data_IF_614233017979
#
_entry.id   IF_614233017979
#
_cell.length_a   1.000
_cell.length_b   1.000
_cell.length_c   1.000
_cell.angle_alpha   90.00
_cell.angle_beta   90.00
_cell.angle_gamma   90.00
#
_symmetry.space_group_name_H-M   'P 1'
#
loop_
_entity.id
_entity.type
_entity.pdbx_description
1 polymer ?
#
# COMPACT_ATOMS: atom_id res chain seq x y z
N UNK A 1 40.83 -46.99 41.25
CA UNK A 1 42.34 -46.06 41.80
C UNK A 1 43.55 -46.87 42.09
N UNK A 2 43.15 -48.07 42.68
CA UNK A 2 44.22 -49.59 43.17
C UNK A 2 45.04 -49.90 42.25
N UNK A 3 44.43 -50.36 40.86
CA UNK A 3 44.99 -51.10 40.02
C UNK A 3 46.37 -50.46 39.09
N UNK A 4 46.19 -49.11 38.93
CA UNK A 4 46.72 -48.22 38.51
C UNK A 4 47.95 -47.89 39.19
N UNK A 5 47.90 -48.06 40.81
CA UNK A 5 49.33 -47.83 41.48
C UNK A 5 50.05 -48.97 41.36
N UNK A 6 49.33 -50.35 41.43
CA UNK A 6 49.91 -51.50 41.70
C UNK A 6 50.67 -51.59 40.39
N UNK A 7 49.97 -51.20 39.01
CA UNK A 7 50.76 -51.26 37.62
C UNK A 7 52.29 -50.26 37.92
N UNK A 8 51.89 -48.96 38.28
CA UNK A 8 52.58 -48.08 38.22
C UNK A 8 53.83 -48.68 39.13
N UNK A 9 53.70 -49.31 40.99
CA UNK A 9 55.03 -49.89 41.43
C UNK A 9 55.28 -50.91 40.91
N UNK A 10 54.74 -52.05 39.78
CA UNK A 10 55.18 -52.77 38.94
C UNK A 10 56.49 -52.59 37.94
N UNK A 11 55.91 -51.27 37.14
CA UNK A 11 56.67 -50.67 36.80
C UNK A 11 58.08 -50.16 36.89
N UNK A 12 58.05 -49.55 38.31
CA UNK A 12 58.98 -49.09 39.08
C UNK A 12 60.28 -50.12 39.57
N UNK A 13 59.55 -51.09 40.06
CA UNK A 13 60.24 -52.55 40.22
C UNK A 13 60.70 -52.83 39.44
N UNK A 14 60.45 -53.47 38.01
CA UNK A 14 60.80 -53.92 36.52
C UNK A 14 61.75 -52.83 36.51
N UNK A 15 61.85 -51.60 36.32
CA UNK A 15 62.65 -50.07 35.82
C UNK A 15 63.88 -50.13 36.93
N UNK A 16 63.70 -50.94 38.29
CA UNK A 16 64.60 -51.00 39.19
C UNK A 16 65.33 -52.30 38.81
N UNK A 17 64.86 -53.49 39.11
CA UNK A 17 65.65 -54.61 38.57
C UNK A 17 66.31 -54.72 37.01
N UNK A 18 65.63 -53.60 35.85
CA UNK A 18 66.59 -53.77 34.63
C UNK A 18 67.91 -52.42 35.29
N UNK A 19 68.18 -51.82 35.68
CA UNK A 19 68.59 -50.67 36.36
C UNK A 19 69.70 -51.81 37.14
N UNK A 20 69.24 -52.46 38.02
CA UNK A 20 70.40 -53.23 38.73
C UNK A 20 70.66 -54.45 38.06
N UNK A 21 70.12 -55.05 37.17
CA UNK A 21 70.35 -55.88 36.56
C UNK A 21 71.97 -55.24 34.93
N UNK A 22 71.78 -54.04 34.55
CA UNK A 22 73.08 -52.98 34.17
C UNK A 22 74.19 -52.66 34.69
N UNK A 23 74.04 -52.91 35.87
CA UNK A 23 75.29 -52.93 36.64
C UNK A 23 76.41 -53.87 36.84
N UNK A 24 76.30 -54.85 35.93
CA UNK A 24 77.26 -56.03 35.73
C UNK A 24 77.36 -56.66 34.32
N UNK A 25 77.10 -55.73 33.35
CA UNK A 25 77.35 -56.07 32.09
C UNK A 25 78.51 -55.63 31.25
N UNK A 26 79.54 -56.78 31.19
CA UNK A 26 80.73 -56.52 30.53
C UNK A 26 80.76 -55.51 29.11
N UNK A 27 81.69 -54.92 29.00
CA UNK A 27 81.57 -53.75 27.55
C UNK A 27 81.53 -54.47 26.43
N UNK A 28 81.35 -54.11 25.03
CA UNK A 28 80.99 -54.59 24.36
C UNK A 28 81.76 -55.40 23.46
N UNK A 29 83.31 -55.83 23.77
CA UNK A 29 84.14 -56.76 23.16
C UNK A 29 84.10 -58.10 23.96
N UNK A 30 83.81 -58.34 24.84
CA UNK A 30 84.08 -59.64 25.94
C UNK A 30 83.09 -60.83 25.47
N UNK A 31 81.58 -61.55 24.58
CA UNK A 31 80.89 -62.41 24.62
C UNK A 31 81.63 -62.79 23.56
N UNK A 32 83.03 -62.67 22.22
CA UNK A 32 83.06 -63.09 21.55
C UNK A 32 84.30 -64.16 22.11
N UNK A 33 84.39 -64.44 22.91
CA UNK A 33 85.49 -66.10 23.28
C UNK A 33 84.16 -66.98 24.43
N UNK A 34 83.19 -67.03 24.42
CA UNK A 34 82.68 -67.90 25.09
C UNK A 34 81.66 -68.80 23.85
N UNK A 35 81.35 -70.37 24.54
CA UNK A 35 80.92 -70.97 23.54
C UNK A 35 79.47 -70.81 22.90
N UNK A 36 79.57 -70.98 21.37
CA UNK A 36 78.03 -70.56 20.25
C UNK A 36 76.99 -70.91 20.98
N UNK A 37 76.56 -71.54 22.33
CA UNK A 37 75.32 -70.72 23.20
C UNK A 37 74.99 -70.21 23.80
N UNK A 38 75.99 -69.61 24.34
CA UNK A 38 76.02 -68.43 25.71
C UNK A 38 75.79 -66.80 24.89
N UNK A 39 76.87 -67.17 23.98
CA UNK A 39 76.70 -65.69 22.59
C UNK A 39 75.70 -65.14 22.46
N UNK A 40 74.98 -65.73 22.25
CA UNK A 40 73.10 -65.80 21.39
C UNK A 40 72.46 -65.18 22.67
N UNK A 41 72.55 -65.58 24.12
CA UNK A 41 72.01 -65.45 25.04
C UNK A 41 72.31 -64.08 26.05
N UNK A 42 73.79 -63.95 25.87
CA UNK A 42 73.92 -62.00 26.54
C UNK A 42 74.30 -61.17 26.03
N UNK A 43 74.75 -61.21 24.53
CA UNK A 43 74.43 -60.09 24.02
C UNK A 43 73.34 -59.37 24.09
N UNK A 44 74.15 -57.66 24.45
CA UNK A 44 73.58 -56.66 24.66
C UNK A 44 72.44 -56.52 23.47
N UNK A 45 71.49 -55.96 23.39
CA UNK A 45 70.34 -55.73 22.53
C UNK A 45 71.48 -54.41 21.71
N UNK A 46 71.36 -54.27 20.62
CA UNK A 46 72.41 -53.32 19.84
C UNK A 46 72.27 -52.16 20.61
N UNK A 47 73.07 -50.74 20.86
CA UNK A 47 72.52 -49.27 21.12
C UNK A 47 71.99 -49.13 19.95
N UNK A 48 72.58 -48.90 18.86
CA UNK A 48 72.05 -48.53 17.18
C UNK A 48 70.50 -48.88 17.45
N UNK A 49 69.93 -50.66 17.35
CA UNK A 49 68.37 -50.67 17.39
C UNK A 49 67.65 -50.40 18.60
N UNK A 50 68.21 -49.76 20.06
CA UNK A 50 68.10 -48.98 21.09
C UNK A 50 67.34 -47.46 20.05
N UNK A 51 68.45 -47.12 19.64
CA UNK A 51 68.55 -45.37 18.99
C UNK A 51 67.05 -45.22 17.62
N UNK A 52 67.20 -46.38 16.67
CA UNK A 52 66.23 -46.48 16.05
C UNK A 52 64.97 -47.10 16.81
N UNK A 53 64.80 -47.52 17.65
CA UNK A 53 63.57 -47.49 18.31
C UNK A 53 62.90 -46.73 18.74
N UNK A 54 63.86 -46.15 19.30
CA UNK A 54 63.07 -44.72 19.52
C UNK A 54 62.72 -43.04 19.03
N UNK A 55 63.54 -43.92 18.00
CA UNK A 55 63.43 -42.16 16.71
C UNK A 55 61.89 -43.01 16.15
N UNK A 56 61.95 -44.20 15.87
CA UNK A 56 60.40 -44.38 15.38
C UNK A 56 59.03 -44.02 16.57
N UNK A 57 59.57 -44.35 17.80
CA UNK A 57 58.58 -44.22 18.82
C UNK A 57 58.31 -42.86 18.76
N UNK A 58 59.32 -41.81 18.56
CA UNK A 58 59.01 -40.41 18.47
C UNK A 58 58.76 -40.19 17.40
N UNK A 59 58.84 -40.41 16.09
CA UNK A 59 57.72 -40.02 15.00
C UNK A 59 56.51 -40.56 14.81
N UNK A 60 56.40 -41.68 15.43
CA UNK A 60 55.22 -42.14 16.04
C UNK A 60 54.50 -41.60 16.64
N UNK A 61 54.74 -41.11 17.53
CA UNK A 61 54.09 -40.13 18.93
C UNK A 61 54.19 -39.38 17.69
N UNK A 62 54.30 -38.25 17.21
CA UNK A 62 54.34 -37.14 16.57
C UNK A 62 53.64 -36.99 15.26
N UNK A 63 53.62 -38.30 14.60
CA UNK A 63 52.20 -38.50 13.74
C UNK A 63 51.38 -38.62 14.51
N UNK A 64 51.22 -39.47 15.73
CA UNK A 64 49.81 -39.64 16.77
C UNK A 64 48.90 -38.35 17.08
N UNK A 65 50.26 -37.37 17.48
CA UNK A 65 49.83 -36.53 18.40
C UNK A 65 49.10 -35.33 16.79
N UNK A 66 50.11 -35.33 15.70
CA UNK A 66 49.47 -34.77 14.72
C UNK A 66 47.77 -34.96 13.80
N UNK A 67 47.45 -36.27 14.34
CA UNK A 67 46.09 -36.72 14.11
C UNK A 67 45.13 -36.41 14.52
N UNK A 68 45.74 -36.43 16.22
CA UNK A 68 44.66 -36.08 16.87
C UNK A 68 44.71 -34.25 17.06
N UNK A 69 45.85 -33.43 17.07
CA UNK A 69 45.64 -32.07 16.70
C UNK A 69 45.41 -31.39 15.63
N UNK A 70 45.66 -31.69 14.53
CA UNK A 70 45.26 -31.78 12.79
C UNK A 70 43.66 -31.74 12.74
N UNK A 71 43.08 -30.75 12.05
CA UNK A 71 42.05 -30.63 11.89
C UNK A 71 41.86 -29.98 10.79
N UNK A 72 40.86 -30.66 9.06
CA UNK A 72 40.26 -30.65 8.56
C UNK A 72 38.85 -30.27 8.30
N UNK A 73 38.68 -29.09 7.93
CA UNK A 73 37.40 -28.65 7.34
C UNK A 73 36.44 -29.57 6.58
N UNK A 74 35.66 -29.65 6.98
CA UNK A 74 34.30 -30.42 6.65
C UNK A 74 33.21 -29.46 5.57
N UNK A 75 33.38 -29.96 4.31
CA UNK A 75 32.61 -28.88 3.82
C UNK A 75 31.29 -29.71 2.76
N UNK A 76 30.36 -28.73 3.20
CA UNK A 76 29.37 -29.89 2.07
C UNK A 76 29.19 -28.64 0.99
N UNK A 77 29.13 -29.24 -0.21
CA UNK A 77 28.98 -29.14 -1.52
C UNK A 77 27.47 -28.70 -1.81
N UNK A 78 27.34 -27.77 -2.18
CA UNK A 78 25.80 -26.94 -2.38
C UNK A 78 25.71 -26.61 -4.15
N UNK A 79 24.68 -27.05 -5.28
CA UNK A 79 24.39 -26.42 -6.20
C UNK A 79 24.02 -25.52 -6.34
N UNK A 80 24.02 -24.06 -6.96
CA UNK A 80 23.34 -22.62 -7.23
C UNK A 80 23.11 -22.06 -8.15
N UNK A 81 22.85 -20.70 -8.23
CA UNK A 81 23.21 -19.87 -9.33
C UNK A 81 22.66 -18.84 -8.62
N UNK A 82 23.90 -17.76 -9.21
CA UNK A 82 23.99 -16.37 -9.29
C UNK A 82 22.34 -15.75 -9.25
N UNK A 83 21.91 -15.20 -8.55
CA UNK A 83 20.56 -14.77 -8.48
C UNK A 83 20.72 -13.18 -7.64
N UNK A 84 20.08 -11.74 -8.22
CA UNK A 84 19.97 -10.50 -7.68
C UNK A 84 19.58 -10.90 -6.57
N UNK A 85 20.51 -9.99 -5.82
CA UNK A 85 19.94 -9.53 -4.54
C UNK A 85 18.98 -9.45 -4.30
N UNK A 86 18.39 -8.69 -4.88
CA UNK A 86 16.69 -7.88 -4.54
C UNK A 86 15.67 -8.76 -5.87
N UNK A 87 14.68 -8.62 -5.36
CA UNK A 87 13.68 -9.52 -6.70
C UNK A 87 13.42 -8.60 -7.20
N UNK A 88 13.61 -9.25 -8.41
CA UNK A 88 13.05 -8.91 -9.60
C UNK A 88 11.76 -7.89 -9.81
N UNK A 89 11.61 -7.16 -11.03
CA UNK A 89 10.79 -6.35 -10.70
C UNK A 89 9.91 -6.51 -11.88
N UNK A 90 8.65 -7.24 -11.76
CA UNK A 90 7.63 -7.35 -13.05
C UNK A 90 7.17 -6.28 -13.41
N UNK A 91 7.02 -5.80 -14.56
CA UNK A 91 6.44 -4.32 -15.07
C UNK A 91 5.29 -5.10 -15.97
N UNK A 92 4.15 -4.43 -16.08
CA UNK A 92 3.03 -5.28 -15.99
C UNK A 92 1.78 -3.88 -16.51
N UNK A 93 1.08 -4.26 -17.55
CA UNK A 93 -0.04 -3.56 -17.93
C UNK A 93 -1.02 -3.18 -17.00
N UNK A 94 -1.57 -2.34 -16.73
CA UNK A 94 -2.38 -2.37 -15.47
C UNK A 94 -4.13 -2.02 -16.55
N UNK A 95 -4.09 -1.87 -17.70
CA UNK A 95 -5.66 -1.91 -18.70
C UNK A 95 -4.58 -2.06 -20.15
N UNK A 96 -5.82 -2.63 -20.61
CA UNK A 96 -5.59 -3.05 -22.20
C UNK A 96 -5.32 -2.04 -22.87
N UNK A 97 -4.40 -1.42 -24.01
CA UNK A 97 -3.60 -0.41 -24.67
C UNK A 97 -2.99 -1.23 -25.96
N UNK A 98 -3.07 0.22 -27.01
CA UNK A 98 -2.38 -0.29 -27.65
C UNK A 98 -1.04 0.49 -27.75
N UNK A 99 0.42 -0.56 -27.97
CA UNK A 99 1.56 0.22 -28.29
C UNK A 99 2.05 1.60 -28.82
N UNK A 100 2.42 2.71 -28.48
CA UNK A 100 3.06 3.48 -29.17
C UNK A 100 4.31 4.01 -29.45
N UNK A 101 4.97 3.88 -28.13
CA UNK A 101 5.90 3.91 -28.60
C UNK A 101 6.98 2.98 -27.42
N UNK A 102 8.32 2.30 -27.94
CA UNK A 102 8.39 1.49 -26.98
C UNK A 102 10.47 2.33 -26.91
N UNK A 103 10.59 2.77 -25.45
CA UNK A 103 12.29 3.26 -25.15
C UNK A 103 13.17 3.11 -24.85
N UNK A 104 13.01 1.45 -24.92
CA UNK A 104 13.87 0.37 -23.77
C UNK A 104 13.87 -0.91 -25.32
N UNK A 105 14.86 -1.36 -25.27
CA UNK A 105 15.71 -2.86 -25.64
C UNK A 105 15.87 -4.02 -24.69
N UNK A 106 16.05 -5.09 -24.50
CA UNK A 106 16.27 -6.12 -24.26
C UNK A 106 17.96 -5.87 -23.39
N UNK A 107 18.30 -6.21 -22.46
CA UNK A 107 19.69 -5.52 -22.31
C UNK A 107 19.61 -4.41 -22.00
N UNK A 108 18.87 -3.33 -21.70
CA UNK A 108 19.31 -1.63 -21.69
C UNK A 108 19.27 -1.20 -20.05
N UNK A 109 20.61 -0.32 -19.74
CA UNK A 109 20.27 -0.05 -18.11
C UNK A 109 19.30 1.38 -18.25
N UNK A 110 18.14 0.64 -16.97
CA UNK A 110 17.58 2.02 -16.51
C UNK A 110 17.64 2.51 -15.82
N UNK A 111 16.88 3.98 -15.13
CA UNK A 111 16.90 4.33 -13.90
C UNK A 111 15.52 4.44 -13.27
N UNK A 112 15.58 4.61 -12.12
CA UNK A 112 13.84 4.56 -11.65
C UNK A 112 13.57 5.48 -12.14
N UNK A 113 11.95 5.17 -12.11
CA UNK A 113 11.39 6.89 -13.01
C UNK A 113 11.53 6.45 -14.13
N UNK A 114 12.48 6.21 -14.91
CA UNK A 114 12.61 6.48 -16.64
C UNK A 114 11.18 5.51 -17.18
N UNK A 115 10.93 6.52 -18.35
CA UNK A 115 9.76 5.90 -19.11
C UNK A 115 10.52 4.11 -20.08
N UNK A 116 9.55 3.80 -19.75
CA UNK A 116 9.94 2.32 -20.74
C UNK A 116 8.83 1.47 -22.13
N UNK A 117 7.87 2.27 -21.91
CA UNK A 117 6.79 2.05 -22.94
C UNK A 117 5.67 3.16 -22.80
N UNK A 118 5.14 3.57 -24.48
CA UNK A 118 4.02 4.36 -23.77
C UNK A 118 3.18 3.53 -24.99
N UNK A 119 1.39 3.39 -24.60
CA UNK A 119 0.63 3.12 -24.65
C UNK A 119 -0.65 4.41 -25.08
N UNK A 120 -1.01 4.24 -26.26
CA UNK A 120 -1.92 4.99 -26.74
C UNK A 120 -2.89 5.92 -26.22
N UNK A 121 -2.67 6.98 -25.98
CA UNK A 121 -3.72 8.09 -25.11
C UNK A 121 -4.48 8.82 -25.85
N UNK A 122 -5.12 7.92 -26.84
CA UNK A 122 -6.46 8.54 -27.75
C UNK A 122 -7.72 8.28 -26.84
N UNK A 123 -8.00 7.35 -26.51
CA UNK A 123 -9.30 6.75 -25.60
C UNK A 123 -9.04 7.56 -24.15
N UNK A 124 -8.15 7.00 -23.30
CA UNK A 124 -8.03 8.13 -21.70
C UNK A 124 -7.70 9.54 -22.02
N UNK A 125 -7.36 10.30 -23.01
CA UNK A 125 -7.31 11.45 -23.29
C UNK A 125 -8.25 11.95 -23.18
N UNK A 126 -9.29 11.67 -24.39
CA UNK A 126 -10.55 11.93 -24.88
C UNK A 126 -11.33 11.64 -23.28
N UNK A 127 -11.28 10.84 -22.34
CA UNK A 127 -11.82 10.46 -21.35
C UNK A 127 -11.66 11.37 -20.24
N UNK A 128 -10.46 12.16 -20.07
CA UNK A 128 -9.70 12.89 -18.76
C UNK A 128 -10.30 14.03 -19.56
N UNK A 129 -10.66 14.62 -20.87
CA UNK A 129 -10.84 15.91 -21.34
C UNK A 129 -12.84 16.19 -21.04
N UNK A 130 -12.86 15.00 -21.17
CA UNK A 130 -14.36 14.84 -21.31
C UNK A 130 -14.74 15.43 -19.37
N UNK A 131 -14.04 14.42 -18.74
CA UNK A 131 -14.12 14.77 -17.30
C UNK A 131 -13.44 16.00 -16.81
N UNK A 132 -12.91 16.70 -17.39
CA UNK A 132 -12.52 18.40 -16.87
C UNK A 132 -13.63 19.32 -17.28
N UNK A 133 -13.88 18.82 -18.77
CA UNK A 133 -15.34 19.75 -18.90
C UNK A 133 -16.62 19.04 -18.21
N UNK A 134 -16.89 18.32 -17.64
CA UNK A 134 -17.53 17.90 -16.71
C UNK A 134 -17.68 18.89 -15.60
N UNK A 135 -16.50 18.59 -15.40
CA UNK A 135 -15.82 19.15 -13.82
C UNK A 135 -16.52 21.06 -13.76
N UNK A 136 -16.10 21.32 -15.17
CA UNK A 136 -15.93 22.69 -15.53
C UNK A 136 -17.33 23.33 -14.89
N UNK A 137 -18.52 22.58 -15.90
CA UNK A 137 -19.78 22.58 -15.53
C UNK A 137 -20.12 22.59 -14.06
N UNK A 138 -19.96 21.21 -13.59
CA UNK A 138 -20.56 21.41 -12.28
C UNK A 138 -20.02 22.53 -11.50
N UNK A 139 -18.53 23.16 -11.77
CA UNK A 139 -18.52 24.15 -10.71
C UNK A 139 -19.31 25.50 -11.09
N UNK A 140 -19.37 25.86 -12.28
CA UNK A 140 -20.48 27.07 -12.65
C UNK A 140 -22.32 26.53 -12.30
N UNK A 141 -22.22 25.08 -12.26
CA UNK A 141 -23.86 24.98 -11.73
C UNK A 141 -23.77 25.62 -10.25
N UNK A 142 -22.37 25.12 -9.03
CA UNK A 142 -22.19 25.48 -8.19
C UNK A 142 -22.15 27.04 -7.61
N UNK A 143 -21.48 28.04 -8.85
CA UNK A 143 -21.47 29.03 -8.58
C UNK A 143 -22.42 29.63 -8.60
N UNK A 144 -23.29 29.59 -9.78
CA UNK A 144 -24.99 29.65 -10.02
C UNK A 144 -25.73 29.66 -8.77
N UNK A 145 -25.75 28.55 -8.39
CA UNK A 145 -27.08 27.91 -7.57
C UNK A 145 -26.39 29.06 -6.17
N UNK A 146 -25.15 29.04 -6.18
CA UNK A 146 -24.56 30.02 -4.74
C UNK A 146 -25.39 31.15 -4.83
N UNK A 147 -24.96 31.79 -6.14
CA UNK A 147 -25.19 33.63 -5.98
C UNK A 147 -26.45 33.47 -6.35
N UNK A 148 -27.52 32.59 -6.36
CA UNK A 148 -29.07 32.56 -6.08
C UNK A 148 -29.31 32.58 -4.47
N UNK A 149 -28.19 31.95 -4.22
CA UNK A 149 -28.94 31.50 -2.77
C UNK A 149 -28.61 32.77 -2.15
N UNK A 150 -27.35 33.25 -2.28
CA UNK A 150 -27.34 34.75 -1.50
C UNK A 150 -27.77 35.67 -1.91
N UNK A 151 -28.19 35.91 -3.01
CA UNK A 151 -29.24 36.68 -3.17
C UNK A 151 -30.72 36.56 -2.64
N UNK A 152 -31.11 36.12 -2.22
CA UNK A 152 -32.21 35.42 -2.12
C UNK A 152 -31.91 35.87 -0.26
N UNK A 153 -30.90 35.41 0.19
CA UNK A 153 -30.85 35.78 2.14
C UNK A 153 -31.14 37.12 2.10
N UNK A 154 -30.70 38.11 0.76
CA UNK A 154 -30.36 39.77 0.94
C UNK A 154 -29.06 40.08 0.83
N UNK A 155 -27.96 39.00 0.59
CA UNK A 155 -26.41 39.53 0.24
C UNK A 155 -26.38 39.83 -1.45
N UNK A 156 -25.57 40.79 -1.50
CA UNK A 156 -25.13 41.16 -2.92
C UNK A 156 -25.36 39.70 -3.90
N UNK A 157 -25.79 40.15 -5.05
CA UNK A 157 -25.41 39.51 -6.31
C UNK A 157 -24.46 39.36 -6.35
N UNK A 158 -23.71 38.68 -6.18
CA UNK A 158 -21.99 38.12 -6.76
C UNK A 158 -21.79 36.79 -7.62
N UNK A 159 -21.42 36.79 -8.80
CA UNK A 159 -21.28 35.70 -9.55
C UNK A 159 -19.82 34.99 -9.56
N UNK A 160 -19.47 34.52 -9.03
CA UNK A 160 -17.58 34.56 -8.86
C UNK A 160 -17.80 32.93 -9.76
N UNK A 161 -17.72 33.32 -11.28
CA UNK A 161 -16.92 32.67 -12.24
C UNK A 161 -15.88 31.53 -12.09
N UNK A 162 -15.76 30.32 -12.01
CA UNK A 162 -14.28 29.43 -12.29
C UNK A 162 -13.31 29.99 -13.12
N UNK A 163 -12.37 29.83 -12.73
CA UNK A 163 -11.13 30.22 -13.70
C UNK A 163 -10.91 29.29 -14.71
N UNK A 164 -10.90 30.02 -16.14
CA UNK A 164 -10.46 29.56 -17.13
C UNK A 164 -11.76 29.55 -18.26
N UNK A 165 -13.09 29.62 -17.50
CA UNK A 165 -14.13 30.13 -17.89
C UNK A 165 -14.50 30.91 -19.42
N UNK A 166 -14.50 30.64 -20.58
CA UNK A 166 -15.07 31.98 -21.52
C UNK A 166 -16.14 32.92 -21.10
N UNK A 167 -15.37 34.30 -21.20
CA UNK A 167 -16.82 35.82 -21.31
C UNK A 167 -17.97 35.03 -21.78
N UNK A 168 -17.98 34.63 -22.80
CA UNK A 168 -19.36 34.30 -23.64
C UNK A 168 -20.64 33.53 -22.62
N UNK A 169 -20.20 32.38 -22.01
CA UNK A 169 -20.02 31.30 -20.95
C UNK A 169 -21.07 32.42 -19.65
N UNK A 170 -19.91 33.21 -19.05
CA UNK A 170 -20.20 33.69 -17.88
C UNK A 170 -21.53 34.94 -17.92
N UNK A 171 -20.98 35.74 -19.50
CA UNK A 171 -22.56 36.55 -19.61
C UNK A 171 -23.40 35.67 -19.54
N UNK A 172 -23.82 34.88 -20.57
CA UNK A 172 -24.95 33.69 -20.21
C UNK A 172 -25.64 33.15 -19.17
N UNK A 173 -24.36 32.88 -18.13
CA UNK A 173 -24.93 32.27 -16.76
C UNK A 173 -25.89 33.60 -16.01
N UNK A 174 -25.04 35.07 -15.82
CA UNK A 174 -25.59 36.43 -15.35
C UNK A 174 -26.58 36.38 -15.75
N UNK A 175 -27.35 36.55 -17.13
CA UNK A 175 -28.26 36.57 -17.48
C UNK A 175 -29.37 35.61 -17.12
N UNK A 176 -29.06 34.63 -16.80
CA UNK A 176 -29.96 33.45 -16.60
C UNK A 176 -29.78 33.51 -15.06
N UNK A 177 -29.00 34.00 -14.37
CA UNK A 177 -29.77 34.13 -13.00
C UNK A 177 -30.64 35.45 -12.72
N UNK A 178 -29.73 36.35 -13.35
CA UNK A 178 -30.81 37.93 -13.52
C UNK A 178 -32.40 37.53 -13.22
N UNK A 179 -32.47 36.83 -14.77
CA UNK A 179 -33.68 36.24 -15.28
C UNK A 179 -34.64 35.57 -14.12
N UNK A 180 -34.24 34.75 -13.16
CA UNK A 180 -34.31 33.88 -12.53
C UNK A 180 -34.68 34.65 -11.21
N UNK A 181 -34.28 35.72 -10.79
CA UNK A 181 -34.40 36.27 -9.01
C UNK A 181 -35.14 37.46 -9.89
N UNK A 182 -35.19 37.94 -10.90
CA UNK A 182 -36.53 39.09 -11.63
C UNK A 182 -37.84 37.79 -11.77
N UNK A 183 -37.68 37.11 -11.98
CA UNK A 183 -38.84 35.84 -12.00
C UNK A 183 -39.88 35.79 -10.30
N UNK A 184 -38.88 35.74 -9.29
CA UNK A 184 -39.57 35.68 -8.01
C UNK A 184 -39.78 36.51 -7.58
N UNK A 185 -39.51 38.06 -8.15
CA UNK A 185 -39.28 39.36 -7.73
C UNK A 185 -40.82 39.78 -8.38
N UNK A 186 -41.00 39.30 -9.51
CA UNK A 186 -42.14 39.87 -10.22
C UNK A 186 -43.43 38.69 -9.54
N UNK A 187 -43.16 37.65 -9.12
CA UNK A 187 -44.07 37.06 -8.69
C UNK A 187 -44.73 37.64 -6.95
N UNK A 188 -43.75 37.88 -5.99
CA UNK A 188 -43.74 38.69 -4.74
C UNK A 188 -44.58 39.98 -5.11
N UNK A 189 -44.05 40.94 -5.95
CA UNK A 189 -44.63 42.09 -6.78
C UNK A 189 -45.61 42.03 -6.63
N UNK A 190 -46.70 40.86 -7.42
CA UNK A 190 -47.56 40.28 -7.31
C UNK A 190 -48.66 40.03 -6.51
N UNK A 191 -48.23 39.52 -5.62
CA UNK A 191 -48.98 38.84 -4.39
C UNK A 191 -48.82 40.75 -3.80
N UNK A 192 -47.84 41.50 -3.54
CA UNK A 192 -47.92 43.14 -3.24
C UNK A 192 -49.07 43.93 -3.46
N UNK A 193 -48.75 44.46 -4.98
CA UNK A 193 -50.51 44.19 -5.70
C UNK A 193 -51.42 43.87 -5.05
N UNK A 194 -51.70 42.76 -4.96
CA UNK A 194 -52.65 41.95 -5.11
C UNK A 194 -53.18 42.65 -3.59
N UNK A 195 -52.37 42.37 -2.59
CA UNK A 195 -52.57 43.20 -1.20
C UNK A 195 -53.22 44.26 -1.03
N UNK A 196 -52.67 44.88 -1.70
CA UNK A 196 -52.78 46.95 -1.94
C UNK A 196 -54.06 46.63 -2.46
N UNK A 197 -54.71 46.12 -3.02
CA UNK A 197 -55.85 46.10 -3.95
C UNK A 197 -57.13 45.45 -2.72
N UNK A 198 -56.64 44.50 -2.10
CA UNK A 198 -57.66 44.14 -0.63
C UNK A 198 -57.72 44.95 0.10
N UNK A 199 -56.40 45.56 0.79
CA UNK A 199 -56.54 46.79 1.43
C UNK A 199 -57.21 48.11 1.31
N UNK A 200 -57.63 48.46 -0.50
CA UNK A 200 -58.24 49.57 -0.38
C UNK A 200 -59.60 49.33 -0.51
N UNK A 201 -59.87 47.65 -0.65
CA UNK A 201 -61.56 47.32 -0.28
C UNK A 201 -61.90 47.39 0.97
N UNK A 202 -60.63 47.10 1.80
CA UNK A 202 -60.94 46.92 3.03
C UNK A 202 -61.73 48.40 3.75
N UNK A 203 -60.53 49.25 3.24
CA UNK A 203 -60.84 50.30 3.43
C UNK A 203 -62.22 51.58 2.79
N UNK A 204 -62.95 51.01 1.58
CA UNK A 204 -63.72 51.24 0.93
C UNK A 204 -64.89 51.07 1.95
N UNK A 205 -65.17 49.27 2.48
CA UNK A 205 -65.68 49.05 3.49
C UNK A 205 -65.98 49.83 4.54
N UNK A 206 -64.55 50.10 5.40
CA UNK A 206 -64.80 50.89 6.21
C UNK A 206 -65.04 52.20 6.48
N UNK A 207 -65.03 52.65 5.36
CA UNK A 207 -65.87 54.22 5.27
C UNK A 207 -67.53 54.23 4.83
N UNK A 208 -68.08 52.63 4.75
CA UNK A 208 -69.32 52.44 4.63
C UNK A 208 -69.92 52.57 5.55
N UNK A 209 -69.10 51.41 6.44
CA UNK A 209 -69.50 51.30 8.08
C UNK A 209 -69.51 52.20 8.69
N UNK A 210 -68.03 53.41 8.41
CA UNK A 210 -68.20 54.76 9.04
C UNK A 210 -69.20 55.69 8.98
N UNK A 211 -69.83 55.70 7.92
CA UNK A 211 -71.18 56.61 7.34
C UNK A 211 -72.56 56.22 7.82
N UNK A 212 -72.79 54.37 8.16
CA UNK A 212 -73.64 54.17 8.62
C UNK A 212 -73.69 54.25 9.70
N UNK A 213 -72.84 54.19 11.09
CA UNK A 213 -72.25 54.54 12.19
C UNK A 213 -72.52 55.91 12.67
N UNK A 214 -72.48 57.14 11.87
CA UNK A 214 -72.59 58.49 11.64
C UNK A 214 -74.49 58.65 11.42
N UNK A 215 -74.99 57.97 10.77
CA UNK A 215 -76.41 58.06 10.65
C UNK A 215 -77.40 57.41 11.71
N UNK A 216 -76.73 56.23 12.14
CA UNK A 216 -77.35 55.37 13.02
C UNK A 216 -78.05 56.35 14.35
N UNK A 217 -77.32 57.15 14.79
CA UNK A 217 -77.54 57.90 16.33
C UNK A 217 -78.63 59.48 15.60
N UNK A 218 -78.70 59.60 14.62
CA UNK A 218 -79.84 60.85 14.05
C UNK A 218 -80.59 60.13 13.63
N UNK A 219 -80.83 58.73 13.12
CA UNK A 219 -82.38 58.21 12.93
C UNK A 219 -82.63 57.43 14.38
N UNK A 220 -81.67 57.41 15.61
CA UNK A 220 -82.57 56.58 16.32
C UNK A 220 -82.83 57.96 17.18
N UNK A 221 -82.37 59.04 17.06
CA UNK A 221 -83.23 60.72 17.81
C UNK A 221 -84.03 60.55 16.82
N UNK A 222 -84.88 60.71 15.71
CA UNK A 222 -86.08 60.94 14.65
C UNK A 222 -86.94 60.28 15.12
N UNK A 223 -86.32 58.77 15.26
CA UNK A 223 -87.57 57.43 16.34
C UNK A 223 -87.83 57.99 17.49
N UNK A 224 -87.37 58.24 18.60
CA UNK A 224 -87.13 58.58 19.98
C UNK A 224 -88.32 59.91 19.77
N UNK A 225 -88.15 60.88 19.02
CA UNK A 225 -89.00 62.25 19.04
C UNK A 225 -90.26 61.84 18.58
N UNK A 226 -90.22 60.93 17.55
CA UNK A 226 -91.24 60.16 17.36
C UNK A 226 -92.22 59.50 18.61
N UNK A 227 -91.67 58.35 18.90
CA UNK A 227 -92.37 57.80 19.92
C UNK A 227 -92.78 58.51 20.97
N UNK A 228 -92.15 59.89 21.72
CA UNK A 228 -92.89 61.04 21.88
C UNK A 228 -94.03 61.62 21.68
N UNK A 229 -93.70 61.84 20.68
CA UNK A 229 -95.39 62.44 19.96
C UNK A 229 -96.37 61.59 20.07
N UNK A 230 -95.97 60.12 19.34
CA UNK A 230 -97.03 59.22 19.38
C UNK A 230 -97.58 58.85 20.74
N UNK A 231 -96.89 58.56 21.81
CA UNK A 231 -97.35 58.60 23.37
C UNK A 231 -98.61 59.93 24.07
N UNK A 232 -98.76 61.15 22.84
CA UNK A 232 -99.35 62.12 22.90
C UNK A 232 -100.32 61.94 22.08
N UNK A 233 -100.26 61.12 21.68
CA UNK A 233 -101.54 60.95 20.40
C UNK A 233 -101.64 61.55 18.96
N UNK A 234 -100.13 62.41 18.95
CA UNK A 234 -99.73 63.19 17.55
C UNK A 234 -99.11 62.82 16.59
N UNK A 235 -98.77 61.77 16.42
CA UNK A 235 -98.02 61.10 15.21
C UNK A 235 -98.74 60.33 14.46
N UNK A 236 -98.56 60.14 13.42
CA UNK A 236 -98.36 59.13 12.62
C UNK A 236 -97.85 58.16 12.30
N UNK A 237 -98.82 56.89 13.09
CA UNK A 237 -98.20 55.27 13.22
C UNK A 237 -97.67 54.75 11.50
N UNK A 238 -97.53 55.63 10.67
CA UNK A 238 -96.64 54.52 9.52
C UNK A 238 -95.72 55.36 8.95
N UNK A 239 -95.11 56.36 10.07
CA UNK A 239 -94.08 56.98 9.75
C UNK A 239 -92.76 56.70 10.84
N UNK A 240 -93.26 56.32 12.19
CA UNK A 240 -92.82 55.53 12.63
C UNK A 240 -92.47 54.43 12.23
N UNK A 241 -92.70 53.52 11.50
CA UNK A 241 -92.49 52.29 10.96
C UNK A 241 -91.88 52.17 9.94
N UNK A 242 -92.11 53.36 9.42
CA UNK A 242 -90.89 53.97 7.69
C UNK A 242 -89.49 53.73 8.47
N UNK A 243 -89.81 55.19 9.52
CA UNK A 243 -88.34 54.86 10.31
C UNK A 243 -87.26 53.56 11.00
N UNK A 244 -88.21 52.96 11.72
CA UNK A 244 -88.14 51.57 12.12
C UNK A 244 -87.70 50.94 11.44
N UNK A 245 -88.15 50.59 10.16
CA UNK A 245 -87.57 49.68 9.17
C UNK A 245 -86.66 50.49 8.34
N UNK A 246 -86.16 51.65 7.86
CA UNK A 246 -84.82 52.33 7.90
C UNK A 246 -83.77 52.01 8.62
N UNK A 247 -83.89 52.24 9.63
CA UNK A 247 -82.78 51.86 10.82
C UNK A 247 -82.33 50.42 10.76
N UNK A 248 -83.64 49.61 10.46
CA UNK A 248 -83.07 48.08 10.86
C UNK A 248 -82.72 48.03 9.45
N UNK A 249 -83.17 48.55 7.77
CA UNK A 249 -82.05 48.48 7.19
C UNK A 249 -80.71 48.72 6.73
N UNK A 250 -80.69 49.77 7.58
CA UNK A 250 -79.58 50.52 7.53
C UNK A 250 -78.66 49.78 8.38
N UNK A 251 -79.19 49.31 9.58
CA UNK A 251 -78.75 48.44 10.32
C UNK A 251 -78.15 46.99 9.75
N UNK A 252 -78.49 46.17 8.99
CA UNK A 252 -78.53 45.46 8.38
C UNK A 252 -77.36 45.45 6.67
N UNK A 253 -77.50 46.74 6.65
CA UNK A 253 -75.99 47.22 5.62
C UNK A 253 -74.94 47.54 6.02
N UNK A 254 -75.31 47.54 7.37
CA UNK A 254 -73.49 48.30 8.13
C UNK A 254 -73.33 46.74 8.55
N UNK A 255 -73.91 45.70 8.68
CA UNK A 255 -73.17 44.24 9.00
C UNK A 255 -73.02 43.65 7.76
N UNK A 256 -73.13 43.72 6.62
CA UNK A 256 -72.85 43.26 5.07
C UNK A 256 -71.48 44.25 4.96
N UNK A 257 -71.34 45.43 5.18
CA UNK A 257 -70.05 45.92 5.09
C UNK A 257 -68.97 45.88 5.72
N UNK A 258 -69.30 45.95 7.27
CA UNK A 258 -68.31 45.00 8.44
C UNK A 258 -67.44 44.12 8.23
N UNK A 259 -68.58 43.09 7.61
CA UNK A 259 -68.30 41.83 6.95
C UNK A 259 -67.91 41.36 5.70
N UNK A 260 -67.85 42.29 5.01
CA UNK A 260 -67.09 43.07 3.74
C UNK A 260 -65.83 43.17 4.34
N UNK A 261 -65.59 44.21 4.97
CA UNK A 261 -64.17 45.16 5.67
C UNK A 261 -63.35 43.23 6.37
N UNK A 262 -63.85 42.92 6.70
CA UNK A 262 -63.19 41.39 7.45
C UNK A 262 -62.37 40.97 6.65
N UNK A 263 -63.07 40.44 5.38
CA UNK A 263 -63.12 39.56 4.31
C UNK A 263 -61.92 39.93 3.52
N UNK A 264 -62.20 41.24 3.35
CA UNK A 264 -60.90 42.06 2.52
C UNK A 264 -59.70 42.30 3.15
N UNK A 265 -59.70 41.87 4.74
CA UNK A 265 -58.42 42.41 5.42
C UNK A 265 -58.05 40.79 5.42
N UNK A 266 -58.78 39.91 5.90
CA UNK A 266 -58.38 38.50 5.75
C UNK A 266 -57.50 38.08 4.15
N UNK A 267 -58.34 38.50 3.48
CA UNK A 267 -57.68 38.49 1.70
C UNK A 267 -56.35 39.09 1.62
N UNK A 268 -56.25 39.63 2.26
CA UNK A 268 -55.02 40.95 2.67
C UNK A 268 -54.10 40.45 3.42
N UNK A 269 -54.21 39.99 4.45
CA UNK A 269 -53.42 38.77 4.83
C UNK A 269 -53.06 37.43 3.98
N UNK A 270 -53.73 36.80 3.39
CA UNK A 270 -53.52 35.81 2.89
C UNK A 270 -52.20 36.22 1.43
N UNK A 271 -52.73 37.34 0.93
CA UNK A 271 -51.69 37.87 0.15
C UNK A 271 -50.49 37.80 0.41
N UNK A 272 -50.55 38.44 1.71
CA UNK A 272 -49.07 38.79 2.49
C UNK A 272 -48.01 37.63 3.26
N UNK A 273 -49.21 36.56 3.43
CA UNK A 273 -48.46 35.24 3.54
C UNK A 273 -48.04 34.13 2.41
N UNK A 274 -48.35 34.45 1.36
CA UNK A 274 -48.64 33.76 0.17
C UNK A 274 -47.03 34.17 -0.53
N UNK A 275 -46.95 35.56 -0.64
CA UNK A 275 -45.77 36.44 -0.65
C UNK A 275 -44.57 35.92 0.18
N UNK A 276 -44.62 35.96 1.25
CA UNK A 276 -43.52 35.27 2.57
C UNK A 276 -43.28 34.31 2.39
N UNK A 277 -44.19 33.31 1.60
CA UNK A 277 -44.18 31.58 1.54
C UNK A 277 -43.38 31.53 0.52
N UNK A 278 -44.01 32.40 -0.75
CA UNK A 278 -43.10 31.85 -2.03
C UNK A 278 -41.57 32.98 -2.20
N UNK A 279 -41.63 33.58 -1.26
CA UNK A 279 -39.62 33.61 -0.39
C UNK A 279 -39.19 32.60 -0.08
N UNK A 280 -39.53 32.04 0.91
CA UNK A 280 -39.58 30.79 1.68
C UNK A 280 -38.74 29.48 0.83
N UNK A 281 -39.98 29.40 -0.23
CA UNK A 281 -39.95 28.26 -0.46
C UNK A 281 -38.70 28.76 -1.88
N UNK A 282 -38.51 29.44 -2.41
CA UNK A 282 -37.29 29.82 -3.32
C UNK A 282 -36.02 29.82 -2.57
N UNK A 283 -36.05 30.31 -1.87
CA UNK A 283 -34.90 29.86 -0.72
C UNK A 283 -34.38 28.45 -0.64
N UNK A 284 -35.50 27.50 0.15
CA UNK A 284 -35.54 26.73 0.57
C UNK A 284 -34.79 25.65 -1.23
N UNK A 285 -35.62 25.73 -2.18
CA UNK A 285 -34.92 25.51 -3.33
C UNK A 285 -33.68 25.84 -3.86
N UNK A 286 -33.38 27.17 -3.66
CA UNK A 286 -32.00 27.48 -4.23
C UNK A 286 -30.96 26.69 -3.19
N UNK A 287 -31.02 26.59 -1.57
CA UNK A 287 -30.53 25.70 -1.06
C UNK A 287 -30.48 24.56 -1.25
N UNK A 288 -31.50 23.80 -1.87
CA UNK A 288 -31.79 21.89 -1.99
C UNK A 288 -30.50 21.86 -3.54
N UNK A 289 -30.91 22.99 -4.68
CA UNK A 289 -29.95 23.04 -5.54
C UNK A 289 -28.68 23.64 -5.40
N UNK A 290 -28.07 24.08 -4.45
CA UNK A 290 -26.63 24.41 -4.51
C UNK A 290 -26.27 22.93 -3.60
N UNK A 291 -27.21 22.44 -2.81
CA UNK A 291 -26.65 21.23 -2.02
C UNK A 291 -26.45 20.25 -3.02
N UNK A 292 -27.24 19.76 -4.27
CA UNK A 292 -27.45 19.02 -5.26
C UNK A 292 -25.63 19.47 -5.94
N UNK A 293 -25.81 20.56 -6.58
CA UNK A 293 -24.52 20.93 -7.31
C UNK A 293 -23.14 20.28 -6.65
N UNK A 294 -23.31 21.17 -5.47
CA UNK A 294 -22.14 20.60 -4.39
C UNK A 294 -21.77 19.05 -4.72
N UNK A 295 -22.56 18.42 -4.17
CA UNK A 295 -22.28 16.86 -4.45
C UNK A 295 -22.01 16.35 -5.78
N UNK A 296 -22.99 17.05 -6.70
CA UNK A 296 -22.06 16.89 -8.09
C UNK A 296 -20.90 17.02 -8.46
N UNK A 297 -20.77 18.17 -7.72
CA UNK A 297 -19.00 18.60 -7.97
C UNK A 297 -18.48 17.93 -7.38
N UNK A 298 -18.40 17.42 -5.94
CA UNK A 298 -17.57 15.68 -5.72
C UNK A 298 -17.38 14.37 -6.37
N UNK A 299 -18.57 14.37 -7.14
CA UNK A 299 -18.70 13.20 -8.11
C UNK A 299 -17.56 13.71 -9.39
N UNK A 300 -17.76 14.84 -9.72
CA UNK A 300 -17.46 14.88 -11.08
C UNK A 300 -15.41 15.42 -10.98
N UNK A 301 -15.11 15.76 -9.78
CA UNK A 301 -13.72 15.34 -9.52
C UNK A 301 -13.25 14.23 -8.84
N UNK A 302 -13.87 13.84 -8.62
CA UNK A 302 -13.79 12.19 -8.22
C UNK A 302 -13.28 11.40 -9.47
N UNK A 303 -14.34 11.58 -10.55
CA UNK A 303 -14.39 11.13 -11.61
C UNK A 303 -13.18 11.80 -12.82
N UNK A 304 -13.02 12.77 -12.65
CA UNK A 304 -11.70 13.58 -13.23
C UNK A 304 -10.04 12.86 -12.29
N UNK A 305 -10.34 12.75 -11.17
CA UNK A 305 -9.02 11.95 -10.57
C UNK A 305 -8.62 10.58 -11.09
N UNK A 306 -9.56 9.25 -11.47
CA UNK A 306 -10.35 8.26 -11.64
C UNK A 306 -8.68 8.28 -13.25
N UNK A 307 -9.88 9.25 -14.27
CA UNK A 307 -9.72 9.61 -15.43
C UNK A 307 -7.88 10.08 -15.82
N UNK A 308 -7.66 10.76 -14.70
CA UNK A 308 -6.29 11.52 -15.13
C UNK A 308 -5.09 10.21 -14.11
N UNK A 309 -5.53 9.45 -13.56
CA UNK A 309 -4.57 8.50 -13.06
C UNK A 309 -4.97 7.31 -14.19
N UNK A 310 -5.99 6.76 -14.58
CA UNK A 310 -6.12 6.04 -15.80
C UNK A 310 -5.40 6.28 -16.97
N UNK A 311 -5.05 7.76 -17.13
CA UNK A 311 -4.14 8.45 -18.39
C UNK A 311 -2.50 8.46 -18.19
N UNK A 312 -2.49 8.42 -16.66
CA UNK A 312 -1.28 8.36 -16.45
C UNK A 312 -0.37 6.73 -16.39
N UNK A 313 -1.45 6.01 -16.06
CA UNK A 313 -0.97 4.50 -16.26
C UNK A 313 -0.40 4.30 -17.52
N UNK A 314 -1.11 4.86 -18.75
CA UNK A 314 -0.57 4.30 -19.98
C UNK A 314 0.49 4.82 -20.17
N UNK A 315 1.41 5.14 -19.83
CA UNK A 315 2.96 5.60 -19.29
C UNK A 315 3.60 4.80 -18.39
N UNK A 316 4.28 3.59 -18.81
CA UNK A 316 5.19 2.57 -18.36
C UNK A 316 6.47 3.20 -17.53
N UNK A 317 6.75 3.15 -16.66
CA UNK A 317 7.73 3.76 -15.81
C UNK A 317 8.62 2.46 -14.96
N UNK A 318 9.97 2.69 -14.94
CA UNK A 318 10.72 2.08 -14.17
C UNK A 318 10.14 2.35 -12.20
N UNK A 319 9.89 0.97 -11.74
CA UNK A 319 10.35 1.41 -9.93
C UNK A 319 11.30 1.42 -9.80
N UNK A 320 12.50 0.54 -10.03
CA UNK A 320 13.75 0.47 -9.76
C UNK A 320 15.14 0.78 -10.68
N UNK A 321 15.78 1.23 -10.54
CA UNK A 321 17.14 1.51 -11.28
C UNK A 321 17.89 -0.11 -11.78
N UNK A 322 17.94 -0.59 -13.19
CA UNK A 322 18.48 -2.49 -13.11
C UNK A 322 18.31 -2.39 -14.76
N UNK A 323 18.58 -3.66 -14.94
CA UNK A 323 18.86 -3.87 -16.49
C UNK A 323 17.62 -4.73 -17.23
N UNK A 324 16.89 -4.52 -17.97
CA UNK A 324 15.88 -4.99 -18.69
C UNK A 324 16.17 -6.03 -19.13
N UNK A 325 15.31 -6.68 -18.83
CA UNK A 325 14.96 -8.32 -19.44
C UNK A 325 13.74 -9.04 -19.68
N UNK A 326 13.60 -10.20 -20.57
CA UNK A 326 12.17 -10.58 -21.33
C UNK A 326 11.41 -9.55 -21.39
N UNK A 327 12.05 -8.55 -22.34
CA UNK A 327 10.81 -7.77 -22.88
C UNK A 327 9.98 -8.69 -23.87
N UNK A 328 8.66 -8.29 -23.76
CA UNK A 328 7.82 -9.17 -24.49
C UNK A 328 7.15 -8.36 -25.53
N UNK A 329 7.43 -7.05 -25.47
CA UNK A 329 6.56 -6.40 -26.65
C UNK A 329 7.81 -5.91 -27.42
N UNK A 330 7.57 -6.38 -28.78
CA UNK A 330 8.68 -5.83 -29.87
C UNK A 330 8.19 -4.63 -31.10
N UNK A 331 6.95 -4.98 -31.25
CA UNK A 331 5.79 -4.20 -32.21
C UNK A 331 4.92 -3.01 -31.91
N UNK A 332 5.59 -1.95 -32.58
CA UNK A 332 4.39 -0.86 -32.57
C UNK A 332 3.47 -1.12 -32.95
N UNK A 333 2.13 -0.89 -32.38
CA UNK A 333 0.58 -1.10 -32.93
C UNK A 333 0.51 -2.57 -32.39
N UNK A 334 1.13 -2.86 -31.55
CA UNK A 334 0.71 -3.88 -30.94
C UNK A 334 -0.81 -3.92 -29.47
N UNK A 335 -1.00 -5.17 -29.74
CA UNK A 335 -1.97 -4.68 -28.22
C UNK A 335 -1.43 -5.60 -27.07
N UNK A 336 -1.85 -4.54 -25.71
CA UNK A 336 -1.26 -5.50 -24.23
C UNK A 336 -2.36 -5.57 -23.63
N UNK A 337 -2.33 -6.71 -22.91
CA UNK A 337 -3.58 -7.22 -22.23
C UNK A 337 -3.32 -6.59 -20.81
N UNK A 338 -4.09 -6.85 -19.77
CA UNK A 338 -4.06 -6.03 -18.61
C UNK A 338 -3.89 -7.46 -17.83
N UNK A 339 -2.32 -6.96 -16.95
CA UNK A 339 -1.58 -8.04 -15.86
C UNK A 339 -1.01 -9.09 -16.35
N UNK A 340 -0.54 -8.13 -17.77
CA UNK A 340 0.05 -9.32 -18.41
C UNK A 340 2.04 -8.77 -18.35
N UNK A 341 2.70 -9.38 -17.90
CA UNK A 341 4.16 -9.21 -17.89
C UNK A 341 4.67 -8.59 -18.96
N UNK A 342 4.98 -7.34 -19.33
CA UNK A 342 5.60 -6.85 -20.21
C UNK A 342 7.29 -6.95 -20.67
N UNK A 343 8.07 -7.26 -19.44
CA UNK A 343 9.25 -7.03 -18.92
C UNK A 343 9.68 -7.18 -17.68
N UNK A 344 10.57 -7.39 -17.13
CA UNK A 344 11.21 -7.89 -16.11
C UNK A 344 12.35 -6.48 -15.76
N UNK A 345 12.67 -6.16 -14.86
CA UNK A 345 13.76 -4.91 -14.27
C UNK A 345 14.32 -5.92 -13.25
N UNK A 346 15.71 -5.98 -13.72
CA UNK A 346 16.45 -6.84 -12.84
C UNK A 346 17.80 -5.83 -11.64
N UNK A 347 17.33 -5.37 -10.60
CA UNK A 347 18.28 -4.28 -10.04
C UNK A 347 19.70 -4.63 -9.90
N UNK A 348 20.69 -4.03 -9.96
CA UNK A 348 21.86 -3.70 -10.46
C UNK A 348 22.79 -3.80 -9.42
N UNK A 349 21.48 -3.82 -8.18
CA UNK A 349 22.13 -4.18 -6.50
C UNK A 349 23.05 -5.57 -6.32
N UNK A 350 23.71 -5.40 -5.14
CA UNK A 350 24.11 -7.06 -4.62
C UNK A 350 23.74 -8.43 -5.40
N UNK A 351 24.88 -9.02 -6.08
CA UNK A 351 24.47 -10.32 -6.57
C UNK A 351 24.49 -11.66 -5.21
N UNK A 352 23.74 -12.40 -4.72
CA UNK A 352 23.44 -13.29 -4.19
C UNK A 352 23.73 -15.10 -4.82
N UNK A 353 23.83 -15.54 -3.67
CA UNK A 353 23.86 -16.99 -4.73
C UNK A 353 22.94 -18.07 -3.95
N UNK A 354 21.84 -18.96 -4.78
CA UNK A 354 20.63 -19.36 -4.34
C UNK A 354 21.26 -20.72 -4.28
N UNK A 355 21.93 -21.45 -3.48
CA UNK A 355 22.47 -22.79 -3.10
C UNK A 355 21.90 -23.88 -2.75
N UNK A 356 21.26 -24.60 -3.33
CA UNK A 356 20.28 -26.07 -3.07
C UNK A 356 21.17 -26.99 -2.17
N UNK A 357 20.92 -27.09 -0.99
CA UNK A 357 21.51 -27.71 0.45
C UNK A 357 20.78 -28.88 0.29
N UNK A 358 21.54 -29.73 0.07
CA UNK A 358 20.68 -31.51 0.50
C UNK A 358 20.27 -31.53 1.83
N UNK A 359 19.12 -32.31 2.00
CA UNK A 359 18.45 -32.93 3.61
C UNK A 359 19.30 -33.01 4.40
N UNK A 360 19.96 -33.82 3.93
CA UNK A 360 21.60 -34.66 5.07
C UNK A 360 22.56 -33.63 5.45
N UNK A 361 22.69 -32.49 4.88
CA UNK A 361 23.78 -31.56 5.05
C UNK A 361 23.43 -30.29 5.93
N UNK A 362 21.54 -30.14 5.82
CA UNK A 362 20.85 -28.65 5.91
C UNK A 362 20.77 -28.54 7.79
N UNK A 363 21.43 -29.47 8.10
CA UNK A 363 21.01 -29.54 9.91
C UNK A 363 21.94 -28.79 10.56
N UNK A 364 23.46 -28.73 9.51
CA UNK A 364 25.00 -28.42 10.19
C UNK A 364 24.66 -26.80 9.39
N UNK A 365 24.21 -26.72 8.42
CA UNK A 365 24.23 -25.02 7.90
C UNK A 365 23.60 -24.15 8.67
N UNK A 366 24.63 -22.76 8.96
CA UNK A 366 23.66 -21.87 9.87
C UNK A 366 24.09 -20.55 8.90
N UNK A 367 23.28 -19.34 9.21
CA UNK A 367 23.65 -17.85 8.92
C UNK A 367 25.12 -17.28 9.03
N UNK A 368 26.00 -16.95 8.41
CA UNK A 368 27.28 -16.68 9.03
C UNK A 368 28.48 -17.65 8.22
N UNK A 369 28.14 -18.90 8.38
CA UNK A 369 29.08 -19.77 7.91
C UNK A 369 30.00 -19.07 6.41
N UNK A 370 31.15 -19.25 6.47
CA UNK A 370 31.64 -19.16 5.33
C UNK A 370 31.82 -19.78 4.40
N UNK A 371 31.99 -19.69 2.89
CA UNK A 371 31.12 -20.48 2.23
C UNK A 371 32.29 -20.08 0.90
N UNK A 372 33.19 -21.23 0.34
CA UNK A 372 34.03 -20.58 -1.24
C UNK A 372 32.97 -20.74 -2.19
N UNK A 373 32.34 -20.08 -2.92
CA UNK A 373 31.55 -20.05 -4.24
C UNK A 373 32.49 -20.33 -5.31
N UNK A 374 32.52 -21.74 -6.32
CA UNK A 374 32.85 -22.26 -7.26
C UNK A 374 32.60 -21.41 -8.73
N UNK A 375 32.38 -20.77 -9.44
CA UNK A 375 31.52 -20.82 -10.81
C UNK A 375 31.78 -22.03 -11.63
N UNK A 376 31.26 -22.24 -12.04
CA UNK A 376 31.40 -23.47 -13.22
C UNK A 376 31.71 -22.55 -14.43
N UNK A 377 31.46 -21.41 -15.06
CA UNK A 377 31.69 -21.03 -15.99
C UNK A 377 33.11 -19.87 -15.79
N UNK A 378 33.55 -20.34 -14.89
CA UNK A 378 35.62 -19.82 -14.80
C UNK A 378 36.15 -20.99 -14.00
N UNK A 379 36.89 -21.78 -14.40
CA UNK A 379 37.54 -22.77 -13.58
C UNK A 379 38.06 -22.51 -12.71
N UNK A 380 37.87 -23.09 -11.39
CA UNK A 380 38.35 -22.43 -9.91
C UNK A 380 39.82 -22.52 -10.01
N UNK A 381 40.62 -24.09 -10.32
CA UNK A 381 41.70 -24.36 -10.37
C UNK A 381 42.62 -22.78 -10.91
N UNK A 382 41.80 -21.95 -11.81
CA UNK A 382 42.55 -21.08 -12.49
C UNK A 382 42.36 -19.58 -12.12
N UNK A 383 41.15 -19.66 -11.86
CA UNK A 383 40.56 -17.98 -11.23
C UNK A 383 40.32 -18.41 -9.69
N UNK A 384 40.66 -19.49 -8.87
CA UNK A 384 40.21 -19.37 -7.23
C UNK A 384 38.80 -19.74 -7.28
N UNK A 385 38.51 -19.20 -5.86
CA UNK A 385 36.78 -19.11 -5.38
C UNK A 385 36.76 -18.02 -4.88
N UNK A 386 35.23 -17.35 -5.22
CA UNK A 386 34.75 -16.69 -4.09
C UNK A 386 34.43 -16.24 -3.28
N UNK A 387 35.13 -15.93 -1.98
CA UNK A 387 34.28 -15.78 -1.02
C UNK A 387 33.12 -15.35 -0.05
N UNK A 388 32.22 -16.05 0.06
CA UNK A 388 30.65 -15.50 0.45
C UNK A 388 30.94 -15.82 1.90
N UNK A 389 29.20 -15.54 2.37
CA UNK A 389 28.75 -16.33 3.63
C UNK A 389 27.26 -16.39 3.67
N UNK A 390 26.87 -17.26 3.97
CA UNK A 390 25.28 -17.54 4.61
C UNK A 390 24.78 -16.26 5.03
N UNK A 391 23.79 -15.88 4.07
CA UNK A 391 22.77 -14.88 5.04
C UNK A 391 21.66 -15.50 5.38
N UNK A 392 20.87 -16.65 4.88
CA UNK A 392 19.55 -17.38 5.56
C UNK A 392 19.92 -18.80 4.80
N UNK A 393 19.16 -19.65 5.69
CA UNK A 393 18.84 -20.87 5.00
C UNK A 393 17.38 -21.42 5.02
N UNK A 394 16.29 -21.80 4.43
CA UNK A 394 15.11 -21.43 4.29
C UNK A 394 14.98 -22.84 5.18
N UNK A 395 13.35 -22.85 6.24
CA UNK A 395 13.26 -23.76 6.87
C UNK A 395 12.27 -24.65 6.75
N UNK A 396 11.71 -24.34 4.97
CA UNK A 396 10.78 -25.40 4.65
C UNK A 396 11.98 -26.02 3.32
N UNK A 397 11.59 -27.28 2.89
CA UNK A 397 11.91 -27.89 2.17
C UNK A 397 11.80 -27.91 0.82
N UNK A 398 12.08 -28.02 -0.10
CA UNK A 398 11.48 -28.06 -1.67
C UNK A 398 11.39 -29.75 -2.27
N UNK A 399 10.44 -29.96 -2.57
CA UNK A 399 10.63 -31.68 -3.15
C UNK A 399 11.40 -31.06 -4.44
N UNK A 400 12.74 -31.69 -4.95
CA UNK A 400 13.01 -31.78 -6.34
C UNK A 400 12.55 -33.72 -6.94
N UNK A 401 12.57 -33.32 -8.14
CA UNK A 401 12.21 -34.82 -8.87
C UNK A 401 13.77 -35.67 -9.03
N UNK A 402 14.99 -34.50 -8.98
CA UNK A 402 16.49 -35.68 -9.41
C UNK A 402 17.04 -35.69 -7.76
N UNK A 403 17.21 -34.74 -6.67
CA UNK A 403 18.48 -34.39 -6.02
C UNK A 403 17.47 -34.77 -4.87
N UNK A 404 16.17 -35.05 -4.71
CA UNK A 404 15.20 -35.53 -3.51
C UNK A 404 14.93 -33.87 -2.79
N UNK A 405 14.56 -34.17 -1.52
CA UNK A 405 14.23 -32.61 -0.97
C UNK A 405 15.46 -32.11 -0.39
N UNK A 406 15.53 -30.11 -1.11
CA UNK A 406 16.54 -29.92 -0.45
C UNK A 406 16.21 -28.38 0.13
N UNK A 407 16.87 -27.44 0.35
CA UNK A 407 16.59 -26.54 1.38
C UNK A 407 17.77 -25.05 0.28
N UNK A 408 16.82 -24.29 0.44
CA UNK A 408 17.65 -23.23 -0.11
C UNK A 408 18.02 -22.22 1.01
N UNK A 409 19.31 -21.82 0.47
CA UNK A 409 20.71 -21.27 1.47
C UNK A 409 20.91 -20.05 0.35
N UNK A 410 21.04 -18.73 0.87
CA UNK A 410 21.18 -17.38 0.24
C UNK A 410 22.63 -17.24 0.76
N UNK A 411 23.38 -17.13 -0.09
CA UNK A 411 24.87 -16.60 0.09
C UNK A 411 24.83 -15.09 -0.31
N UNK A 412 25.76 -14.47 0.25
CA UNK A 412 26.62 -13.51 -0.24
C UNK A 412 28.00 -13.59 -0.66
N UNK A 413 27.55 -12.76 -1.98
CA UNK A 413 29.69 -12.68 -2.57
C UNK A 413 30.10 -11.51 -2.56
N UNK A 414 31.23 -11.33 -2.22
CA UNK A 414 32.05 -10.13 -1.73
C UNK A 414 32.79 -9.49 -2.04
N UNK A 415 32.66 -10.05 -3.69
CA UNK A 415 33.56 -9.29 -5.01
C UNK A 415 32.07 -10.01 -5.94
N UNK A 416 31.58 -8.71 -6.66
CA UNK A 416 30.64 -9.04 -8.19
C UNK A 416 31.27 -8.89 -9.27
N UNK A 417 32.80 -9.73 -9.07
CA UNK A 417 33.44 -9.14 -10.15
C UNK A 417 34.43 -10.50 -10.14
N UNK A 418 34.78 -11.05 -11.65
CA UNK A 418 36.40 -11.95 -11.66
C UNK A 418 37.52 -11.69 -12.07
N UNK A 419 38.71 -11.81 -11.83
CA UNK A 419 40.22 -11.41 -12.52
C UNK A 419 40.28 -12.44 -13.93
N UNK A 420 40.25 -11.90 -15.12
CA UNK A 420 40.74 -12.98 -15.92
C UNK A 420 41.88 -11.99 -16.82
N UNK A 421 42.47 -12.88 -17.45
CA UNK A 421 43.43 -12.77 -18.57
C UNK A 421 42.91 -11.36 -19.31
N UNK A 422 42.09 -11.28 -19.40
CA UNK A 422 41.05 -10.27 -20.62
C UNK A 422 40.85 -9.40 -19.35
N UNK A 423 41.08 -9.33 -18.58
CA UNK A 423 40.77 -8.06 -17.17
C UNK A 423 39.55 -8.92 -16.61
N UNK A 424 38.74 -7.37 -15.61
CA UNK A 424 37.93 -7.95 -14.59
C UNK A 424 36.60 -7.82 -15.61
N UNK A 425 36.14 -9.02 -15.02
CA UNK A 425 34.50 -9.09 -15.82
C UNK A 425 33.45 -9.60 -14.41
N UNK A 426 32.68 -8.42 -14.68
CA UNK A 426 31.52 -8.33 -13.77
C UNK A 426 30.70 -10.03 -13.93
N UNK A 427 30.44 -10.14 -12.64
CA UNK A 427 29.28 -11.32 -12.69
C UNK A 427 28.24 -11.36 -13.21
N UNK A 428 27.23 -12.32 -13.73
CA UNK A 428 25.95 -11.86 -14.32
C UNK A 428 25.26 -13.03 -13.24
N UNK A 429 23.71 -12.15 -13.52
CA UNK A 429 22.57 -13.40 -12.73
C UNK A 429 22.20 -14.52 -13.90
N UNK A 430 22.12 -15.83 -13.29
CA UNK A 430 22.33 -17.04 -14.30
C UNK A 430 23.18 -17.60 -14.28
N UNK A 431 24.66 -17.57 -13.82
CA UNK A 431 25.60 -18.24 -13.77
C UNK A 431 25.13 -19.48 -12.35
N UNK A 432 25.67 -20.67 -13.18
CA UNK A 432 25.69 -21.74 -12.56
C UNK A 432 26.93 -21.55 -11.53
N UNK A 433 26.84 -21.88 -10.28
CA UNK A 433 28.10 -22.52 -9.41
C UNK A 433 27.47 -23.71 -8.33
N UNK A 434 29.00 -24.03 -7.37
CA UNK A 434 29.07 -25.32 -6.44
C UNK A 434 29.45 -23.92 -5.48
N UNK A 435 28.90 -24.37 -4.13
CA UNK A 435 28.93 -23.45 -2.96
C UNK A 435 29.99 -24.44 -2.32
N UNK A 436 30.96 -24.28 -1.18
CA UNK A 436 31.11 -25.24 -0.79
C UNK A 436 30.94 -24.85 0.80
N UNK A 437 30.42 -24.93 1.15
CA UNK A 437 29.78 -24.61 2.53
C UNK A 437 30.94 -25.26 3.71
N UNK A 438 31.45 -24.31 4.98
CA UNK A 438 31.97 -24.76 5.76
C UNK A 438 31.30 -25.17 7.30
N UNK A 439 30.48 -26.46 7.33
CA UNK A 439 29.82 -27.12 8.13
C UNK A 439 30.66 -27.61 9.65
N UNK A 440 31.82 -27.90 9.58
CA UNK A 440 32.59 -27.79 10.39
C UNK A 440 34.20 -28.14 10.84
N UNK A 441 34.58 -28.59 11.39
CA UNK A 441 36.26 -28.93 11.38
C UNK A 441 36.41 -30.51 12.55
N UNK A 442 36.96 -31.33 11.64
CA UNK A 442 37.22 -33.28 11.85
C UNK A 442 39.05 -32.92 12.32
N UNK A 443 38.86 -33.79 13.59
CA UNK A 443 40.22 -34.05 13.79
C UNK A 443 40.46 -35.41 12.49
N UNK A 444 41.82 -35.79 12.17
CA UNK A 444 42.26 -36.54 10.85
C UNK A 444 42.17 -37.94 11.83
N UNK A 445 42.20 -38.16 13.02
CA UNK A 445 41.75 -39.49 13.83
C UNK A 445 40.82 -39.85 13.79
N UNK A 446 39.73 -38.88 13.80
CA UNK A 446 37.79 -39.03 13.29
C UNK A 446 37.83 -40.18 12.51
N UNK A 447 38.27 -39.45 11.36
CA UNK A 447 37.86 -39.95 10.19
C UNK A 447 38.81 -41.54 10.01
N UNK A 448 40.08 -42.25 10.98
CA UNK A 448 40.06 -44.02 10.99
C UNK A 448 39.84 -44.36 11.79
N UNK A 449 38.90 -43.86 12.75
CA UNK A 449 38.11 -44.31 14.38
C UNK A 449 36.83 -44.46 13.89
N UNK A 450 35.99 -43.64 13.16
CA UNK A 450 34.63 -43.56 12.36
C UNK A 450 34.06 -44.90 11.98
N UNK A 451 34.92 -45.49 10.80
CA UNK A 451 34.22 -46.77 10.59
C UNK A 451 34.11 -47.80 11.60
N UNK A 452 35.03 -48.15 12.47
CA UNK A 452 35.16 -49.22 13.45
C UNK A 452 33.90 -48.88 14.53
N UNK A 453 33.59 -47.34 15.18
CA UNK A 453 32.77 -47.31 15.74
C UNK A 453 31.13 -47.29 15.39
N UNK A 454 31.36 -47.17 14.24
CA UNK A 454 30.26 -47.25 13.14
C UNK A 454 29.68 -48.58 13.52
N UNK A 455 30.23 -49.76 13.16
CA UNK A 455 30.54 -51.07 13.00
C UNK A 455 30.09 -51.67 13.88
N UNK A 456 30.72 -51.25 15.32
CA UNK A 456 30.90 -51.42 16.78
C UNK A 456 29.12 -51.46 17.26
N UNK A 457 28.64 -49.82 17.25
CA UNK A 457 27.47 -49.24 17.33
C UNK A 457 25.66 -49.66 16.38
N UNK A 458 26.67 -50.35 15.31
CA UNK A 458 25.11 -51.31 14.37
C UNK A 458 25.65 -52.57 14.94
N UNK A 459 26.63 -53.23 15.28
CA UNK A 459 26.57 -54.98 15.81
C UNK A 459 25.99 -55.16 17.25
N UNK A 460 25.88 -53.74 17.94
CA UNK A 460 25.37 -54.11 19.20
C UNK A 460 23.94 -53.30 19.32
N UNK A 461 23.34 -53.49 17.78
CA UNK A 461 22.02 -52.97 17.64
C UNK A 461 21.24 -54.42 17.06
N UNK A 462 21.40 -55.26 17.34
CA UNK A 462 20.24 -56.43 16.79
C UNK A 462 19.16 -55.01 16.45
N UNK A 463 18.53 -55.72 15.23
CA UNK A 463 17.34 -55.52 14.49
C UNK A 463 16.96 -56.96 14.72
#
# INVERSE_FOLDING_TARGET
MSALRHYAQLWVEAVRAEKARTKGRLTSHEPDFLPAALEVIEKPVSPTGRVTAWALLICFALTLAWTIFGKVDVVASAEGSIVPADSVKLVQASETGVVRHIFVHEGDVVRKGQPLLDLDPTVSGAEERQAEQALATAKLDVARAKAIADALRGGPLRFEAPVGTPPEVIETQQRLIAAQLAQIEAAVHGYGAARQSALADARAAAEQVRKYHATAPVLDAEIDAMNGLAAKGYAPGLRLMELERQRHSEGGERKVAEAQQVRALSEARKFDEQGVQTRAEAQQRALAELAKAQGDQVLREEELRKAREKSRLQRLYAPVSGTVQQLSVHTIGGVVEPAKPLMIIVPNGGLTVEAKVLNRDAGFVRPGQPVAVKLQAFPFTTYGTIPGRILTISRDAVPDKDIGPYFLARISLQKASIDTEKGKVPLGAGLATTNDISIGRRSILTYLVQPVEQIRREAAREQ
#
